data_IF_235249912703
#
_entry.id   IF_235249912703
#
_cell.length_a   1.000
_cell.length_b   1.000
_cell.length_c   1.000
_cell.angle_alpha   90.00
_cell.angle_beta   90.00
_cell.angle_gamma   90.00
#
_symmetry.space_group_name_H-M   'P 1'
#
loop_
_entity.id
_entity.type
_entity.pdbx_description
1 polymer ?
#
# COMPACT_ATOMS: atom_id res chain seq x y z
N UNK A 1 14.89 2.04 7.29
CA UNK A 1 14.17 3.02 8.07
C UNK A 1 13.29 2.26 8.45
N UNK A 2 12.66 3.08 9.52
CA UNK A 2 11.74 2.74 10.49
C UNK A 2 10.34 3.54 10.43
N UNK A 3 9.60 3.43 10.94
CA UNK A 3 8.33 4.38 11.25
C UNK A 3 7.77 4.03 12.27
N UNK A 4 7.77 4.59 13.72
CA UNK A 4 7.40 4.73 14.66
C UNK A 4 6.34 5.45 14.91
N UNK A 5 5.56 4.98 15.52
CA UNK A 5 3.75 5.61 15.81
C UNK A 5 3.09 5.00 16.86
N UNK A 6 2.04 6.12 17.40
CA UNK A 6 1.12 5.31 18.43
C UNK A 6 -0.40 5.70 17.89
N UNK A 7 -0.80 4.30 18.20
CA UNK A 7 -2.18 4.00 17.38
C UNK A 7 -3.27 3.26 18.29
N UNK A 8 -4.49 3.85 18.77
CA UNK A 8 -5.31 3.34 19.47
C UNK A 8 -4.95 2.96 20.51
N UNK A 9 -3.98 3.33 21.42
CA UNK A 9 -3.06 2.77 22.98
C UNK A 9 -2.06 1.55 22.20
N UNK A 10 -2.08 1.32 21.19
CA UNK A 10 -0.76 0.35 20.81
C UNK A 10 0.76 1.17 20.35
N UNK A 11 1.82 1.02 20.72
CA UNK A 11 2.95 1.56 20.03
C UNK A 11 3.58 0.89 19.11
N UNK A 12 3.41 0.93 17.86
CA UNK A 12 3.95 0.62 16.89
C UNK A 12 5.16 0.89 15.80
N UNK A 13 6.15 0.10 15.77
CA UNK A 13 6.96 -0.03 14.74
C UNK A 13 6.99 -0.44 13.62
N UNK A 14 7.09 0.47 12.43
CA UNK A 14 6.78 -0.60 11.16
C UNK A 14 8.34 -0.39 10.44
N UNK A 15 8.76 -1.51 10.14
CA UNK A 15 9.67 -1.64 9.45
C UNK A 15 9.76 -1.33 7.63
N UNK A 16 10.23 -0.34 7.17
CA UNK A 16 9.91 -0.25 5.81
C UNK A 16 10.48 -1.64 4.65
N UNK A 17 11.37 -1.60 4.87
CA UNK A 17 12.55 -2.65 4.33
C UNK A 17 11.75 -4.16 4.54
N UNK A 18 11.46 -4.58 5.33
CA UNK A 18 11.15 -5.86 5.64
C UNK A 18 9.63 -6.01 5.67
N UNK A 19 8.45 -4.58 5.59
CA UNK A 19 7.53 -5.13 5.96
C UNK A 19 6.78 -5.61 7.27
N UNK A 20 8.03 -5.54 8.15
CA UNK A 20 7.75 -6.27 9.72
C UNK A 20 6.70 -5.03 10.28
N UNK A 21 5.89 -5.36 11.48
CA UNK A 21 4.99 -4.62 12.02
C UNK A 21 5.28 -5.22 13.27
N UNK A 22 5.77 -4.56 14.22
CA UNK A 22 5.44 -4.72 15.71
C UNK A 22 4.83 -3.92 16.47
N UNK A 23 4.19 -4.54 17.47
CA UNK A 23 3.59 -4.02 18.89
C UNK A 23 4.35 -3.93 19.66
N UNK A 24 5.04 -3.27 20.69
CA UNK A 24 5.69 -2.90 21.21
C UNK A 24 5.21 -2.64 22.81
N UNK A 25 6.26 -2.47 23.55
CA UNK A 25 5.57 -1.56 25.43
C UNK A 25 6.45 -0.65 24.84
N UNK A 26 6.04 0.41 25.88
CA UNK A 26 6.75 1.51 26.04
C UNK A 26 8.12 1.56 25.95
N UNK A 27 8.89 1.26 26.93
CA UNK A 27 9.79 0.70 27.24
C UNK A 27 10.63 0.08 25.72
N UNK A 28 10.33 -0.81 25.32
CA UNK A 28 11.12 -1.20 23.83
C UNK A 28 10.75 -0.15 22.70
N UNK A 29 9.59 0.48 22.84
CA UNK A 29 9.17 1.78 21.80
C UNK A 29 10.47 2.94 21.47
N UNK A 30 10.89 3.09 23.20
CA UNK A 30 11.75 4.12 23.08
C UNK A 30 13.23 3.91 22.84
N UNK A 31 13.32 2.50 23.19
CA UNK A 31 14.91 1.77 22.72
C UNK A 31 14.63 1.84 21.10
N UNK A 32 14.14 1.17 20.90
CA UNK A 32 13.91 0.94 19.05
C UNK A 32 14.12 2.32 18.63
N UNK A 33 13.18 3.18 18.80
CA UNK A 33 13.33 4.72 18.67
C UNK A 33 14.81 5.49 18.33
N UNK A 34 15.60 4.98 19.33
CA UNK A 34 16.98 5.90 19.88
C UNK A 34 18.12 4.83 19.40
N UNK A 35 17.96 3.57 19.13
CA UNK A 35 18.79 2.68 18.57
C UNK A 35 19.81 3.05 17.61
N UNK A 36 19.54 3.47 16.75
CA UNK A 36 20.50 4.01 15.21
C UNK A 36 21.31 5.07 15.27
N UNK A 37 20.65 6.05 16.82
CA UNK A 37 21.18 7.66 17.09
C UNK A 37 21.90 7.33 18.13
N UNK A 38 21.77 6.72 19.43
CA UNK A 38 22.21 6.68 20.58
C UNK A 38 23.06 5.14 21.30
N UNK A 39 24.37 5.88 21.52
CA UNK A 39 24.83 4.02 22.47
C UNK A 39 23.81 3.58 23.41
N UNK A 40 23.94 2.01 23.68
CA UNK A 40 23.55 1.63 24.30
C UNK A 40 23.12 1.75 25.81
N UNK A 41 24.78 2.69 26.27
CA UNK A 41 24.64 3.33 27.64
C UNK A 41 23.72 4.64 28.13
N UNK A 42 23.64 5.37 27.11
CA UNK A 42 22.77 6.45 26.59
C UNK A 42 21.20 5.98 26.58
N UNK A 43 21.05 5.21 25.99
CA UNK A 43 19.46 4.40 25.84
C UNK A 43 19.18 4.04 27.24
N UNK A 44 20.33 3.62 27.89
CA UNK A 44 20.08 2.47 29.46
C UNK A 44 19.74 4.15 30.66
N UNK A 45 20.91 5.03 30.37
CA UNK A 45 20.40 6.13 31.03
C UNK A 45 18.96 6.61 30.94
N UNK A 46 18.93 6.86 29.78
CA UNK A 46 17.16 7.76 29.47
C UNK A 46 15.99 6.80 29.73
N UNK A 47 15.93 5.61 29.27
CA UNK A 47 15.24 4.34 29.98
C UNK A 47 14.51 4.31 31.43
N UNK A 48 15.95 4.03 32.03
CA UNK A 48 16.31 4.38 34.24
C UNK A 48 15.58 5.89 34.57
N UNK A 49 15.93 6.76 33.19
CA UNK A 49 15.32 8.13 34.39
C UNK A 49 13.95 8.40 33.72
N UNK A 50 13.49 7.74 32.51
CA UNK A 50 12.51 7.65 32.26
C UNK A 50 11.01 7.12 32.86
N UNK A 51 11.38 5.69 33.13
CA UNK A 51 10.80 4.90 33.83
C UNK A 51 11.03 4.72 35.32
N UNK A 52 11.62 5.53 36.60
CA UNK A 52 11.98 5.43 37.15
C UNK A 52 10.67 5.27 38.47
N UNK A 53 9.99 5.55 38.26
CA UNK A 53 8.84 4.83 38.96
C UNK A 53 8.24 3.70 39.02
N UNK A 54 8.65 3.32 37.48
CA UNK A 54 8.02 1.84 37.53
C UNK A 54 8.98 0.49 37.83
N UNK A 55 8.75 0.19 38.71
CA UNK A 55 9.59 -1.27 39.76
C UNK A 55 9.88 -2.01 38.91
N UNK A 56 9.53 -1.96 37.57
CA UNK A 56 9.58 -3.57 36.69
C UNK A 56 10.37 -3.10 35.54
N UNK A 57 11.27 -1.58 35.68
CA UNK A 57 11.53 -1.52 34.59
C UNK A 57 13.23 -1.88 35.43
N UNK A 58 14.26 -2.81 35.21
CA UNK A 58 15.47 -2.61 35.72
C UNK A 58 16.19 -3.02 34.30
N UNK A 59 17.86 -2.87 34.74
CA UNK A 59 18.56 -3.01 34.48
C UNK A 59 18.37 -4.60 33.47
N UNK A 60 18.22 -5.24 33.95
CA UNK A 60 17.95 -6.98 33.85
C UNK A 60 16.68 -6.89 32.55
N UNK A 61 15.69 -5.80 32.93
CA UNK A 61 14.92 -5.76 31.90
C UNK A 61 15.22 -5.20 30.47
N UNK A 62 16.49 -4.18 30.77
CA UNK A 62 16.90 -3.58 29.68
C UNK A 62 17.91 -4.26 28.56
N UNK A 63 18.33 -5.24 29.60
CA UNK A 63 19.51 -5.70 28.54
C UNK A 63 18.37 -6.99 27.66
N UNK A 64 17.55 -8.11 28.11
CA UNK A 64 16.35 -8.40 27.76
C UNK A 64 16.19 -7.74 26.41
N UNK A 65 15.44 -6.45 26.84
CA UNK A 65 14.71 -5.87 25.74
C UNK A 65 15.84 -5.35 24.84
N UNK A 66 17.35 -5.33 24.84
CA UNK A 66 18.51 -5.21 23.94
C UNK A 66 18.85 -6.70 22.89
N UNK A 67 18.54 -7.80 23.81
CA UNK A 67 18.82 -8.97 23.20
C UNK A 67 17.64 -9.54 22.17
N UNK A 68 16.43 -8.79 22.80
CA UNK A 68 15.33 -9.13 21.80
C UNK A 68 15.21 -8.39 20.52
N UNK A 69 15.79 -6.89 20.43
CA UNK A 69 16.21 -6.13 19.60
C UNK A 69 17.08 -6.84 18.48
N UNK A 70 18.07 -7.15 19.30
CA UNK A 70 18.99 -7.40 18.46
C UNK A 70 19.00 -8.76 17.58
N UNK A 71 18.27 -9.65 18.50
CA UNK A 71 17.82 -11.04 17.53
C UNK A 71 16.77 -10.71 16.55
N UNK A 72 16.02 -9.43 16.49
CA UNK A 72 14.68 -9.54 15.70
C UNK A 72 15.84 -8.40 14.13
N UNK A 73 16.81 -7.89 14.61
CA UNK A 73 17.93 -7.27 13.41
C UNK A 73 18.27 -8.64 13.04
N UNK A 74 19.38 -9.46 13.75
CA UNK A 74 19.82 -10.44 13.18
C UNK A 74 18.87 -11.41 12.38
N UNK A 75 17.79 -11.97 12.33
CA UNK A 75 16.67 -11.90 11.20
C UNK A 75 16.11 -10.93 10.67
N UNK A 76 16.54 -9.94 10.60
CA UNK A 76 16.31 -8.76 9.37
C UNK A 76 14.61 -8.72 9.31
N UNK A 77 14.20 -8.39 10.43
CA UNK A 77 12.57 -7.90 10.69
C UNK A 77 12.92 -6.64 11.60
N UNK A 78 13.83 -6.24 11.76
CA UNK A 78 13.95 -4.70 12.39
C UNK A 78 15.29 -4.12 11.79
N UNK A 79 15.23 -3.08 11.42
CA UNK A 79 16.34 -2.21 10.63
C UNK A 79 17.08 -3.02 9.20
N UNK A 80 16.22 -3.19 8.56
CA UNK A 80 16.31 -4.07 7.64
C UNK A 80 17.13 -3.81 6.49
N UNK A 81 18.28 -3.70 5.84
CA UNK A 81 18.86 -2.99 4.74
C UNK A 81 18.02 -3.19 3.28
N UNK A 82 17.58 -2.01 2.70
CA UNK A 82 17.13 -1.92 1.28
C UNK A 82 17.44 -2.55 0.10
N UNK A 83 16.68 -3.89 0.11
CA UNK A 83 17.80 -4.68 -0.99
C UNK A 83 16.56 -4.35 -2.57
N UNK A 84 15.80 -2.74 -2.33
CA UNK A 84 15.15 -2.45 -3.57
C UNK A 84 15.34 -1.47 -4.26
N UNK A 85 16.71 -0.67 -2.80
CA UNK A 85 17.02 0.67 -4.11
C UNK A 85 17.98 0.25 -5.20
N UNK A 86 18.95 -0.97 -5.10
CA UNK A 86 19.92 -1.32 -6.18
C UNK A 86 18.67 -1.76 -7.10
N UNK A 87 17.28 -1.90 -7.46
CA UNK A 87 16.51 -2.37 -8.50
C UNK A 87 15.74 -1.69 -9.10
N UNK A 88 15.55 -0.12 -8.14
CA UNK A 88 14.19 0.61 -7.82
C UNK A 88 14.23 1.15 -9.16
N UNK A 89 15.39 1.85 -10.08
CA UNK A 89 15.50 1.86 -11.94
C UNK A 89 14.93 1.08 -12.98
N UNK A 90 15.26 -0.62 -12.24
CA UNK A 90 14.56 -1.20 -13.24
C UNK A 90 13.10 -1.60 -13.17
N UNK A 91 11.78 -0.87 -12.14
CA UNK A 91 10.60 -1.10 -11.87
C UNK A 91 10.45 0.63 -12.65
N UNK A 92 11.07 1.71 -12.34
CA UNK A 92 10.63 3.04 -13.81
C UNK A 92 10.69 2.54 -15.12
N UNK A 93 11.62 1.59 -15.61
CA UNK A 93 11.82 1.18 -17.13
C UNK A 93 11.13 0.36 -17.44
N UNK A 94 9.48 -0.21 -17.07
CA UNK A 94 8.89 -1.16 -17.42
C UNK A 94 8.42 -0.75 -18.71
N UNK A 95 8.59 -1.17 -19.34
CA UNK A 95 8.60 -1.34 -20.97
C UNK A 95 7.49 -2.42 -20.74
N UNK A 96 5.95 -1.60 -20.06
CA UNK A 96 5.02 -2.45 -19.57
C UNK A 96 4.42 -3.03 -20.50
N UNK A 97 4.07 -4.97 -20.87
CA UNK A 97 2.99 -5.33 -21.14
C UNK A 97 2.19 -4.83 -20.46
N UNK A 98 0.90 -4.35 -20.47
CA UNK A 98 -0.09 -4.05 -19.92
C UNK A 98 -0.78 -5.81 -19.64
N UNK A 99 -1.74 -5.25 -18.36
CA UNK A 99 -2.71 -6.99 -18.04
C UNK A 99 -3.80 -6.40 -17.90
N UNK A 100 -4.22 -5.50 -17.42
CA UNK A 100 -5.40 -4.26 -17.16
C UNK A 100 -5.55 -3.48 -17.52
N UNK A 101 -6.56 -3.15 -17.67
CA UNK A 101 -7.42 -1.53 -17.84
C UNK A 101 -8.86 -1.32 -16.93
N UNK A 102 -8.78 -0.29 -16.27
CA UNK A 102 -9.97 -0.01 -15.77
C UNK A 102 -10.70 1.33 -16.65
N UNK A 103 -11.71 1.06 -17.00
CA UNK A 103 -12.75 2.19 -18.14
C UNK A 103 -13.80 2.48 -16.65
N UNK A 104 -14.21 3.88 -16.74
CA UNK A 104 -14.80 4.84 -16.15
C UNK A 104 -15.78 4.96 -17.72
N UNK A 105 -16.86 3.83 -17.37
CA UNK A 105 -17.77 4.17 -18.46
C UNK A 105 -18.97 4.90 -18.19
N UNK A 106 -19.28 5.39 -16.79
CA UNK A 106 -20.39 6.08 -16.28
C UNK A 106 -20.12 7.48 -15.67
N UNK A 107 -19.84 8.22 -15.62
CA UNK A 107 -20.04 9.61 -14.70
C UNK A 107 -21.19 9.96 -14.42
N UNK A 108 -22.18 8.70 -14.46
CA UNK A 108 -23.22 8.87 -13.55
C UNK A 108 -23.99 7.77 -13.08
N UNK A 109 -24.72 8.26 -12.15
CA UNK A 109 -24.84 7.10 -11.16
C UNK A 109 -26.82 7.12 -10.91
N UNK A 110 -27.32 6.29 -10.77
CA UNK A 110 -28.83 5.98 -10.57
C UNK A 110 -29.12 5.44 -9.14
N UNK A 111 -28.09 5.47 -7.96
CA UNK A 111 -28.16 5.25 -6.70
C UNK A 111 -27.75 5.90 -5.54
N UNK A 112 -28.12 6.20 -4.61
CA UNK A 112 -27.67 6.94 -3.88
C UNK A 112 -27.12 6.75 -2.82
N UNK A 113 -26.49 5.92 -3.01
CA UNK A 113 -24.78 4.78 -1.87
C UNK A 113 -24.73 6.17 -0.27
N UNK A 114 -25.22 5.84 0.79
CA UNK A 114 -24.70 6.76 1.95
C UNK A 114 -22.88 7.15 1.83
N UNK A 115 -22.66 5.79 1.36
CA UNK A 115 -20.80 5.85 1.48
C UNK A 115 -20.10 6.17 0.12
N UNK A 116 -20.60 6.70 -0.72
CA UNK A 116 -20.15 6.28 -2.13
C UNK A 116 -18.88 8.21 -1.97
N UNK A 117 -17.84 7.29 -2.45
CA UNK A 117 -16.90 8.25 -2.86
C UNK A 117 -16.62 9.88 -3.94
N UNK A 118 -17.67 8.80 -5.21
CA UNK A 118 -17.99 8.99 -6.12
C UNK A 118 -18.68 10.40 -6.13
N UNK A 119 -19.90 11.14 -5.20
CA UNK A 119 -20.25 11.62 -5.51
C UNK A 119 -21.63 11.73 -6.25
N UNK A 120 -22.07 10.55 -5.91
CA UNK A 120 -23.63 9.84 -6.95
C UNK A 120 -22.87 9.59 -8.54
N UNK A 121 -21.59 9.36 -8.66
CA UNK A 121 -20.94 9.29 -10.18
C UNK A 121 -20.31 10.25 -11.02
N UNK A 122 -20.16 11.65 -10.56
CA UNK A 122 -19.98 12.55 -11.09
C UNK A 122 -18.48 13.33 -10.62
N UNK A 123 -17.93 12.33 -9.28
CA UNK A 123 -16.45 12.70 -9.28
C UNK A 123 -16.27 14.07 -9.45
N UNK A 124 -16.52 14.65 -8.56
CA UNK A 124 -16.48 16.19 -8.96
C UNK A 124 -16.26 16.91 -10.35
N UNK A 125 -16.61 16.19 -10.98
CA UNK A 125 -16.86 16.50 -12.67
C UNK A 125 -17.66 16.45 -12.96
N UNK A 126 -18.41 16.24 -14.09
CA UNK A 126 -19.83 16.62 -15.43
C UNK A 126 -20.52 15.68 -15.53
N UNK A 127 -21.57 15.19 -15.63
CA UNK A 127 -21.98 14.00 -16.09
C UNK A 127 -22.00 13.59 -17.20
N UNK A 128 -21.51 12.45 -17.63
CA UNK A 128 -21.01 12.01 -19.18
C UNK A 128 -20.91 10.70 -19.16
N UNK A 129 -21.06 9.87 -20.08
CA UNK A 129 -20.65 8.37 -20.58
C UNK A 129 -20.07 8.14 -21.52
N UNK A 130 -18.77 7.28 -21.39
CA UNK A 130 -18.18 6.99 -22.25
C UNK A 130 -18.72 6.58 -23.38
N UNK A 131 -18.31 7.06 -24.94
CA UNK A 131 -18.26 6.53 -26.03
C UNK A 131 -17.54 5.21 -26.69
N UNK A 132 -18.51 5.03 -27.23
CA UNK A 132 -18.18 3.28 -28.10
C UNK A 132 -16.52 3.30 -28.80
N UNK A 133 -16.93 4.57 -29.05
CA UNK A 133 -15.36 4.46 -29.95
C UNK A 133 -14.04 4.81 -28.71
N UNK A 134 -14.06 5.55 -28.01
CA UNK A 134 -13.27 5.63 -26.54
C UNK A 134 -13.28 4.53 -26.05
N UNK A 135 -13.87 3.73 -25.55
CA UNK A 135 -13.88 2.15 -24.79
C UNK A 135 -13.27 1.24 -26.11
N UNK A 136 -13.42 1.10 -27.53
CA UNK A 136 -13.03 0.41 -28.08
C UNK A 136 -11.48 0.85 -28.50
N UNK A 137 -11.38 2.10 -28.43
CA UNK A 137 -10.14 2.51 -28.74
C UNK A 137 -9.56 2.04 -27.25
N UNK A 138 -9.57 2.44 -26.47
CA UNK A 138 -8.89 2.16 -24.90
C UNK A 138 -8.80 0.14 -25.14
N UNK A 139 -9.99 -0.12 -25.33
CA UNK A 139 -8.86 -2.15 -25.57
C UNK A 139 -8.29 -2.07 -26.97
N UNK A 140 -8.16 -1.59 -28.28
CA UNK A 140 -7.20 -1.61 -28.82
C UNK A 140 -6.13 -1.06 -28.11
N UNK A 141 -6.11 -0.37 -27.52
CA UNK A 141 -4.63 0.26 -26.66
C UNK A 141 -4.54 -0.96 -25.65
N UNK A 142 -4.49 -2.04 -25.48
CA UNK A 142 -4.93 -2.64 -23.92
C UNK A 142 -4.15 -3.80 -25.16
N UNK A 143 -4.74 -4.43 -26.09
CA UNK A 143 -4.18 -5.68 -26.85
C UNK A 143 -3.01 -5.14 -27.80
N UNK A 144 -2.66 -4.03 -27.96
CA UNK A 144 -1.50 -3.64 -28.57
C UNK A 144 -0.55 -3.70 -27.97
N UNK A 145 -0.96 -3.24 -26.51
CA UNK A 145 0.34 -2.86 -25.47
C UNK A 145 0.40 -4.31 -24.41
N UNK A 146 -0.07 -5.42 -24.74
CA UNK A 146 -0.11 -6.50 -24.10
C UNK A 146 0.54 -7.57 -24.69
N UNK A 147 1.38 -7.30 -25.58
CA UNK A 147 2.17 -8.78 -26.51
C UNK A 147 2.29 -10.02 -25.78
N UNK A 148 2.10 -11.10 -26.46
CA UNK A 148 2.33 -12.53 -25.63
C UNK A 148 1.45 -12.59 -24.34
N UNK A 149 0.25 -12.11 -23.96
CA UNK A 149 -0.57 -11.88 -23.07
C UNK A 149 -1.91 -12.84 -23.51
N UNK A 150 -1.85 -13.87 -22.79
CA UNK A 150 -2.90 -14.65 -23.25
C UNK A 150 -4.80 -14.26 -22.95
N UNK A 151 -4.76 -13.72 -21.20
CA UNK A 151 -5.34 -12.99 -20.96
C UNK A 151 -4.97 -11.91 -20.42
N UNK A 152 -6.18 -10.88 -20.45
CA UNK A 152 -6.10 -9.35 -20.12
C UNK A 152 -7.46 -9.26 -18.93
N UNK A 153 -7.97 -8.27 -18.36
CA UNK A 153 -8.34 -8.05 -17.72
C UNK A 153 -8.59 -6.48 -17.78
N UNK A 154 -10.05 -6.43 -17.66
CA UNK A 154 -11.05 -5.09 -18.14
C UNK A 154 -12.28 -5.03 -17.03
N UNK A 155 -11.64 -4.28 -16.33
CA UNK A 155 -12.75 -3.57 -15.53
C UNK A 155 -13.83 -2.32 -15.86
N UNK A 156 -14.68 -2.21 -15.80
CA UNK A 156 -15.70 -1.75 -16.11
C UNK A 156 -16.40 -0.72 -14.57
N UNK A 157 -15.75 0.43 -14.73
CA UNK A 157 -16.13 1.10 -13.53
C UNK A 157 -16.62 2.45 -13.46
N UNK A 158 -17.26 3.38 -13.00
CA UNK A 158 -18.04 5.07 -12.41
C UNK A 158 -18.87 4.46 -11.62
N UNK A 159 -19.85 5.68 -12.01
CA UNK A 159 -21.14 5.43 -10.92
C UNK A 159 -21.38 4.27 -10.92
N UNK A 160 -22.56 4.17 -12.32
CA UNK A 160 -23.23 3.25 -12.36
C UNK A 160 -22.96 2.21 -13.76
N UNK A 161 -21.89 1.41 -13.92
CA UNK A 161 -21.52 1.09 -14.97
C UNK A 161 -22.61 0.69 -16.20
N UNK A 162 -23.47 -0.10 -15.43
CA UNK A 162 -24.92 -0.59 -16.51
C UNK A 162 -25.84 0.66 -17.25
N UNK A 163 -25.12 1.83 -16.82
CA UNK A 163 -26.33 2.81 -17.23
C UNK A 163 -25.27 2.86 -18.41
N UNK A 164 -24.26 2.67 -18.93
CA UNK A 164 -23.59 2.20 -20.36
C UNK A 164 -23.87 1.09 -20.65
N UNK A 165 -24.71 0.53 -20.99
CA UNK A 165 -24.96 -1.01 -21.64
C UNK A 165 -24.25 -1.35 -23.07
N UNK A 166 -24.84 -0.42 -24.00
CA UNK A 166 -24.21 -0.47 -24.92
C UNK A 166 -22.95 -1.15 -25.02
N UNK A 167 -21.96 0.35 -24.38
CA UNK A 167 -20.90 0.28 -24.51
C UNK A 167 -20.26 -1.32 -23.93
N UNK A 168 -21.07 -1.70 -22.81
CA UNK A 168 -20.38 -2.87 -22.58
C UNK A 168 -20.66 -3.98 -22.80
N UNK A 169 -21.16 -4.00 -23.72
CA UNK A 169 -21.57 -5.50 -24.50
C UNK A 169 -21.03 -5.31 -26.04
N UNK A 170 -20.52 -3.73 -26.38
CA UNK A 170 -19.86 -4.02 -27.26
C UNK A 170 -18.33 -4.18 -27.45
N UNK A 171 -17.85 -3.73 -26.20
CA UNK A 171 -16.39 -3.56 -25.78
C UNK A 171 -16.02 -5.20 -25.09
N UNK A 172 -17.28 -5.98 -24.63
CA UNK A 172 -16.82 -7.09 -24.53
C UNK A 172 -17.31 -8.34 -25.85
N UNK A 173 -17.62 -8.11 -26.69
CA UNK A 173 -18.00 -8.81 -27.92
C UNK A 173 -16.56 -8.54 -28.36
N UNK A 174 -16.43 -7.39 -28.92
CA UNK A 174 -14.98 -6.97 -29.52
C UNK A 174 -13.84 -8.55 -28.24
N UNK A 175 -13.69 -8.42 -27.69
CA UNK A 175 -12.70 -9.61 -27.01
C UNK A 175 -12.86 -10.95 -27.62
N UNK A 176 -14.00 -11.11 -27.21
CA UNK A 176 -14.84 -12.53 -28.09
C UNK A 176 -14.10 -12.52 -29.14
N UNK A 177 -14.11 -11.97 -30.63
CA UNK A 177 -13.62 -11.83 -32.03
C UNK A 177 -12.02 -11.84 -31.97
N UNK A 178 -11.76 -11.19 -30.61
CA UNK A 178 -9.71 -11.44 -30.99
C UNK A 178 -9.48 -12.76 -30.77
N UNK A 179 -10.05 -13.76 -30.71
CA UNK A 179 -9.33 -14.80 -30.47
C UNK A 179 -8.89 -15.73 -31.23
#
# INVERSE_FOLDING_TARGET
MIHAYKLNGYNIILDQNSGCVHSVDPVAYDMITMYQDHDKEEIRRFILEKYKDQPDVTNADIDLCFEDIEALIADGRLFAEDTFEAVADQFKRRQGVLKAICLHVAHDCNLACKYCFAGKGEYDGQREIMSYEVGKQALDYLIANSPGRRNLEVDFFGGEPLLNWDCLLYTSDAADEAR
#
